data_IF_876371109808
#
_entry.id   IF_876371109808
#
_cell.length_a   1.000
_cell.length_b   1.000
_cell.length_c   1.000
_cell.angle_alpha   90.00
_cell.angle_beta   90.00
_cell.angle_gamma   90.00
#
_symmetry.space_group_name_H-M   'P 1'
#
loop_
_entity.id
_entity.type
_entity.pdbx_description
1 polymer ?
#
# COMPACT_ATOMS: atom_id res chain seq x y z
N UNK A 1 -23.05 -2.38 -54.87
CA UNK A 1 -22.69 -1.64 -53.47
C UNK A 1 -21.95 -1.96 -52.60
N UNK A 2 -20.82 -1.83 -52.15
CA UNK A 2 -19.60 -1.83 -51.37
C UNK A 2 -20.08 -1.72 -49.82
N UNK A 3 -20.38 -2.93 -49.16
CA UNK A 3 -20.90 -2.09 -47.44
C UNK A 3 -19.66 -2.42 -46.84
N UNK A 4 -19.12 -0.92 -46.87
CA UNK A 4 -17.59 -0.94 -45.86
C UNK A 4 -18.27 -0.86 -44.77
N UNK A 5 -17.52 -1.88 -44.30
CA UNK A 5 -17.73 -1.82 -42.46
C UNK A 5 -16.80 -1.00 -41.41
N UNK A 6 -17.28 -0.26 -40.91
CA UNK A 6 -16.40 0.69 -40.46
C UNK A 6 -15.14 0.31 -39.66
N UNK A 7 -13.80 0.52 -40.15
CA UNK A 7 -12.75 0.50 -39.38
C UNK A 7 -12.83 0.59 -37.91
N UNK A 8 -13.03 -0.10 -36.63
CA UNK A 8 -13.02 0.13 -35.89
C UNK A 8 -11.41 0.76 -35.35
N UNK A 9 -10.88 1.95 -34.90
CA UNK A 9 -9.63 1.97 -34.51
C UNK A 9 -9.36 0.79 -33.38
N UNK A 10 -8.05 0.39 -33.67
CA UNK A 10 -7.77 -0.58 -32.76
C UNK A 10 -7.36 0.17 -31.36
N UNK A 11 -7.05 1.46 -31.18
CA UNK A 11 -7.27 1.85 -30.12
C UNK A 11 -8.06 2.20 -28.80
N UNK A 12 -9.69 1.92 -29.86
CA UNK A 12 -10.75 2.41 -29.08
C UNK A 12 -11.07 0.59 -28.79
N UNK A 13 -10.80 -0.67 -29.16
CA UNK A 13 -10.96 -1.87 -28.92
C UNK A 13 -10.07 -2.06 -27.36
N UNK A 14 -8.90 -1.63 -27.31
CA UNK A 14 -7.98 -1.62 -26.44
C UNK A 14 -8.72 -1.25 -25.22
N UNK A 15 -9.19 0.74 -25.62
CA UNK A 15 -9.80 1.13 -24.57
C UNK A 15 -10.67 0.04 -23.98
N UNK A 16 -11.89 -0.19 -24.41
CA UNK A 16 -13.13 -0.92 -24.71
C UNK A 16 -12.77 -2.43 -23.39
N UNK A 17 -11.56 -3.12 -23.31
CA UNK A 17 -11.50 -4.56 -22.92
C UNK A 17 -10.78 -3.83 -21.44
N UNK A 18 -10.09 -2.71 -21.49
CA UNK A 18 -8.93 -2.30 -20.18
C UNK A 18 -10.00 -1.61 -19.63
N UNK A 19 -11.54 -0.97 -20.12
CA UNK A 19 -12.61 -0.25 -18.93
C UNK A 19 -13.10 -1.72 -18.44
N UNK A 20 -13.40 -3.29 -19.60
CA UNK A 20 -14.10 -4.00 -18.72
C UNK A 20 -12.97 -4.66 -17.56
N UNK A 21 -12.07 -5.19 -18.28
CA UNK A 21 -10.86 -5.19 -17.08
C UNK A 21 -11.28 -4.53 -15.72
N UNK A 22 -11.30 -3.43 -15.72
CA UNK A 22 -11.31 -2.69 -14.71
C UNK A 22 -12.41 -2.61 -13.72
N UNK A 23 -13.57 -2.81 -14.35
CA UNK A 23 -14.48 -3.30 -13.78
C UNK A 23 -14.60 -4.40 -13.13
N UNK A 24 -14.60 -5.61 -13.85
CA UNK A 24 -13.93 -6.73 -13.12
C UNK A 24 -13.25 -6.65 -11.72
N UNK A 25 -12.44 -5.94 -11.79
CA UNK A 25 -11.32 -5.77 -11.15
C UNK A 25 -12.40 -5.05 -9.87
N UNK A 26 -13.20 -4.47 -10.26
CA UNK A 26 -13.67 -3.15 -8.75
C UNK A 26 -14.78 -4.35 -8.54
N UNK A 27 -15.07 -5.08 -9.12
CA UNK A 27 -16.28 -6.18 -8.72
C UNK A 27 -15.82 -6.72 -7.88
N UNK A 28 -14.72 -7.82 -8.17
CA UNK A 28 -13.96 -8.85 -7.77
C UNK A 28 -13.61 -7.96 -5.92
N UNK A 29 -12.73 -7.24 -5.93
CA UNK A 29 -12.78 -6.40 -4.60
C UNK A 29 -13.36 -6.19 -4.33
N UNK A 30 -14.88 -4.99 -4.40
CA UNK A 30 -15.82 -5.25 -3.82
C UNK A 30 -16.39 -6.12 -2.74
N UNK A 31 -16.40 -7.38 -3.52
CA UNK A 31 -17.45 -8.94 -3.05
C UNK A 31 -15.96 -9.40 -2.30
N UNK A 32 -14.52 -9.22 -2.01
CA UNK A 32 -13.74 -9.67 -1.44
C UNK A 32 -13.90 -9.44 0.03
N UNK A 33 -14.04 -7.61 0.01
CA UNK A 33 -14.32 -6.76 1.24
C UNK A 33 -15.58 -7.07 2.08
N UNK A 34 -16.39 -7.45 0.64
CA UNK A 34 -17.87 -7.87 1.67
C UNK A 34 -17.77 -9.09 2.55
N UNK A 35 -17.13 -9.97 1.62
CA UNK A 35 -17.29 -11.27 2.54
C UNK A 35 -16.26 -11.32 3.90
N UNK A 36 -15.44 -10.44 3.89
CA UNK A 36 -14.30 -9.85 5.02
C UNK A 36 -15.05 -9.41 6.02
N UNK A 37 -15.90 -8.87 5.89
CA UNK A 37 -16.83 -7.79 6.50
C UNK A 37 -18.14 -9.29 6.79
N UNK A 38 -18.23 -9.64 6.09
CA UNK A 38 -19.39 -10.76 6.41
C UNK A 38 -18.51 -11.92 7.25
N UNK A 39 -17.63 -12.59 7.24
CA UNK A 39 -16.77 -13.24 7.88
C UNK A 39 -16.55 -12.64 9.52
N UNK A 40 -16.01 -11.37 9.30
CA UNK A 40 -16.11 -11.00 10.62
C UNK A 40 -16.86 -10.47 11.54
N UNK A 41 -18.27 -10.12 10.86
CA UNK A 41 -19.44 -10.16 11.88
C UNK A 41 -20.21 -11.44 11.87
N UNK A 42 -19.96 -12.67 11.53
CA UNK A 42 -20.82 -14.13 11.71
C UNK A 42 -19.45 -14.72 13.15
N UNK A 43 -18.16 -13.95 13.06
CA UNK A 43 -17.40 -14.56 13.50
C UNK A 43 -18.05 -13.94 15.52
N UNK A 44 -18.08 -12.24 15.19
CA UNK A 44 -18.85 -11.59 16.01
C UNK A 44 -19.91 -12.11 16.93
N UNK A 45 -20.52 -12.40 15.45
CA UNK A 45 -22.24 -12.98 16.18
C UNK A 45 -22.23 -14.12 17.08
N UNK A 46 -21.25 -15.42 16.83
CA UNK A 46 -20.77 -16.19 17.71
C UNK A 46 -20.52 -15.97 19.16
N UNK A 47 -19.54 -15.02 19.16
CA UNK A 47 -18.66 -14.76 20.52
C UNK A 47 -17.45 -15.58 20.08
N UNK A 48 -16.51 -15.56 18.81
CA UNK A 48 -15.04 -16.45 18.78
C UNK A 48 -14.20 -15.13 19.17
N UNK A 49 -13.51 -15.97 19.52
CA UNK A 49 -12.41 -14.83 20.48
C UNK A 49 -11.94 -13.33 19.95
N UNK A 50 -12.41 -12.35 20.51
CA UNK A 50 -12.14 -11.03 19.93
C UNK A 50 -10.28 -10.55 19.32
N UNK A 51 -9.52 -11.21 19.88
CA UNK A 51 -7.98 -11.03 19.50
C UNK A 51 -7.36 -11.60 18.02
N UNK A 52 -7.90 -12.90 17.71
CA UNK A 52 -8.30 -13.62 16.57
C UNK A 52 -9.18 -13.09 15.69
N UNK A 53 -10.08 -12.57 15.63
CA UNK A 53 -11.07 -12.32 15.17
C UNK A 53 -10.64 -10.49 14.87
N UNK A 54 -9.88 -9.90 15.11
CA UNK A 54 -9.62 -8.92 15.34
C UNK A 54 -8.59 -9.04 13.94
N UNK A 55 -7.48 -9.60 14.64
CA UNK A 55 -6.27 -9.41 13.77
C UNK A 55 -6.30 -10.35 12.30
N UNK A 56 -7.19 -11.61 12.17
CA UNK A 56 -7.68 -12.04 11.22
C UNK A 56 -8.26 -10.77 10.03
N UNK A 57 -9.20 -9.68 10.85
CA UNK A 57 -9.72 -9.11 10.23
C UNK A 57 -8.89 -7.95 9.10
N UNK A 58 -8.22 -7.49 10.22
CA UNK A 58 -7.35 -6.50 10.17
C UNK A 58 -5.97 -6.84 8.55
N UNK A 59 -5.84 -8.34 8.95
CA UNK A 59 -4.88 -8.99 7.89
C UNK A 59 -5.02 -8.92 6.33
N UNK A 60 -6.72 -9.47 6.87
CA UNK A 60 -7.47 -9.43 5.32
C UNK A 60 -7.56 -8.52 4.54
N UNK A 61 -7.98 -7.21 5.23
CA UNK A 61 -7.80 -5.94 4.63
C UNK A 61 -6.63 -5.10 4.13
N UNK A 62 -5.25 -5.56 5.16
CA UNK A 62 -4.55 -5.08 4.67
C UNK A 62 -3.70 -5.58 3.57
N UNK A 63 -3.98 -6.97 3.40
CA UNK A 63 -3.36 -8.01 2.12
C UNK A 63 -4.39 -7.45 0.86
N UNK A 64 -5.83 -7.18 1.11
CA UNK A 64 -6.87 -7.03 0.03
C UNK A 64 -6.43 -5.67 -0.55
N UNK A 65 -6.18 -4.37 0.06
CA UNK A 65 -5.59 -3.35 -0.54
C UNK A 65 -4.76 -2.36 0.66
N UNK A 66 -3.69 -2.35 0.36
CA UNK A 66 -2.49 -1.66 0.77
C UNK A 66 -3.38 0.13 1.24
N UNK A 67 -3.86 0.23 0.75
CA UNK A 67 -4.89 1.80 1.36
C UNK A 67 -5.76 1.75 3.00
N UNK A 68 -6.04 0.36 2.97
CA UNK A 68 -6.26 0.19 4.64
C UNK A 68 -5.05 0.11 5.44
N UNK A 69 -4.38 0.08 4.95
CA UNK A 69 -3.15 0.16 6.26
C UNK A 69 -3.10 1.66 6.65
N UNK A 70 -3.06 2.50 5.22
CA UNK A 70 -3.31 4.04 5.64
C UNK A 70 -4.53 4.10 6.71
N UNK A 71 -5.62 3.49 6.64
CA UNK A 71 -6.87 4.14 7.47
C UNK A 71 -6.22 3.39 8.63
N UNK A 72 -5.61 2.05 8.84
CA UNK A 72 -5.00 1.60 10.72
C UNK A 72 -4.50 2.67 11.10
N UNK A 73 -3.26 3.40 10.48
CA UNK A 73 -2.53 4.16 10.87
C UNK A 73 -2.83 5.37 11.23
N UNK A 74 -4.24 5.43 10.44
CA UNK A 74 -4.96 6.91 10.90
C UNK A 74 -5.92 6.40 12.07
N UNK A 75 -6.13 5.44 12.29
CA UNK A 75 -7.23 5.40 13.54
C UNK A 75 -6.42 4.71 14.74
N UNK A 76 -5.48 3.94 14.61
CA UNK A 76 -4.49 3.56 15.92
C UNK A 76 -4.40 4.42 17.31
N UNK A 77 -4.16 5.66 16.69
CA UNK A 77 -3.97 6.72 18.16
C UNK A 77 -5.35 6.79 18.34
N UNK A 78 -6.73 6.55 18.04
CA UNK A 78 -8.31 7.17 18.16
C UNK A 78 -8.69 6.24 19.26
N UNK A 79 -8.11 6.43 21.04
CA UNK A 79 -8.76 5.78 22.24
C UNK A 79 -10.13 5.48 22.24
N UNK A 80 -10.86 6.63 21.08
CA UNK A 80 -12.79 6.46 21.20
C UNK A 80 -13.28 5.07 20.08
N UNK A 81 -12.47 4.94 19.23
CA UNK A 81 -12.51 4.03 18.35
C UNK A 81 -12.10 2.39 18.63
N UNK A 82 -11.13 2.06 19.41
CA UNK A 82 -10.52 1.46 19.65
C UNK A 82 -9.99 1.00 21.20
N UNK A 83 -10.31 -0.34 21.68
CA UNK A 83 -9.88 -0.73 22.81
C UNK A 83 -8.00 -0.95 23.07
N UNK A 84 -7.71 -0.36 24.35
CA UNK A 84 -5.89 -0.86 24.22
C UNK A 84 -5.14 -2.20 23.38
N UNK A 85 -5.98 -3.22 23.52
CA UNK A 85 -5.48 -4.48 22.56
C UNK A 85 -5.32 -3.90 21.32
N UNK A 86 -6.40 -3.56 20.31
CA UNK A 86 -7.08 -3.37 18.96
C UNK A 86 -5.89 -2.24 18.32
N UNK A 87 -5.83 -0.95 19.42
CA UNK A 87 -4.75 0.03 19.46
C UNK A 87 -3.29 -0.55 19.19
N UNK A 88 -2.52 -1.41 19.93
CA UNK A 88 -1.76 -1.96 20.05
C UNK A 88 -1.29 -2.83 18.67
N UNK A 89 -2.21 -3.88 18.41
CA UNK A 89 -2.56 -4.51 17.25
C UNK A 89 -2.06 -3.92 15.72
N UNK A 90 -2.81 -2.42 15.44
CA UNK A 90 -2.48 -1.41 14.71
C UNK A 90 -1.29 -0.66 14.62
N UNK A 91 -1.01 -0.78 15.73
CA UNK A 91 0.63 0.19 15.69
C UNK A 91 1.39 -0.30 15.17
N UNK A 92 1.11 -1.94 14.85
CA UNK A 92 2.36 -2.88 14.30
C UNK A 92 2.33 -2.44 12.75
N UNK A 93 1.42 -1.65 12.13
CA UNK A 93 1.54 -1.66 11.14
C UNK A 93 1.81 -0.62 10.49
N UNK A 94 2.73 0.81 12.09
CA UNK A 94 3.31 1.75 11.21
C UNK A 94 4.77 1.48 11.05
N UNK A 95 5.50 0.35 11.39
CA UNK A 95 6.67 0.41 10.75
C UNK A 95 6.79 -1.39 10.66
N UNK A 96 5.50 -2.27 10.46
CA UNK A 96 5.77 -3.51 10.42
C UNK A 96 4.85 -4.04 8.77
N UNK A 97 4.57 -3.21 8.21
CA UNK A 97 3.71 -3.34 7.10
C UNK A 97 3.56 -4.68 6.34
N UNK A 98 2.94 -5.73 6.20
CA UNK A 98 3.38 -6.79 5.67
C UNK A 98 3.61 -6.73 4.45
N UNK A 99 4.37 -7.43 4.05
CA UNK A 99 5.37 -7.27 2.48
C UNK A 99 5.47 -8.82 1.85
N UNK A 100 5.19 -9.08 0.89
CA UNK A 100 5.37 -10.31 0.20
C UNK A 100 6.93 -10.21 -1.06
N UNK A 101 7.46 -11.33 -1.27
CA UNK A 101 9.25 -11.45 -1.76
C UNK A 101 9.04 -10.52 -3.09
N UNK A 102 7.92 -10.40 -3.64
CA UNK A 102 7.99 -10.01 -5.07
C UNK A 102 7.57 -8.46 -4.73
N UNK A 103 7.50 -8.08 -3.73
CA UNK A 103 7.82 -6.33 -3.50
C UNK A 103 9.55 -6.46 -2.85
N UNK A 104 10.37 -6.96 -2.88
CA UNK A 104 11.67 -6.81 -2.94
C UNK A 104 12.40 -6.87 -4.19
N UNK A 105 12.99 -5.31 -4.40
CA UNK A 105 13.87 -5.34 -5.35
C UNK A 105 15.26 -6.07 -5.40
N UNK A 106 14.94 -6.85 -6.43
CA UNK A 106 16.53 -7.72 -6.35
C UNK A 106 17.41 -7.03 -7.11
N UNK A 107 16.99 -5.90 -7.89
CA UNK A 107 17.58 -5.28 -8.53
C UNK A 107 18.49 -4.26 -7.69
N UNK A 108 18.71 -3.92 -6.46
CA UNK A 108 19.00 -3.06 -5.68
C UNK A 108 20.73 -3.32 -5.51
N UNK A 109 20.58 -4.48 -5.77
CA UNK A 109 22.42 -5.03 -5.17
C UNK A 109 23.06 -5.08 -6.85
N UNK A 110 22.12 -5.09 -8.16
CA UNK A 110 22.63 -4.13 -8.97
C UNK A 110 22.66 -2.61 -9.72
N UNK A 111 21.45 -2.33 -8.88
CA UNK A 111 21.37 -0.78 -9.08
C UNK A 111 22.69 0.17 -8.39
N UNK A 112 22.88 -0.76 -7.25
CA UNK A 112 23.71 -0.25 -6.25
C UNK A 112 25.85 -0.50 -7.14
N UNK A 113 25.47 -1.43 -7.98
CA UNK A 113 26.42 -1.71 -8.71
C UNK A 113 26.85 -1.17 -10.23
N UNK A 114 25.81 -0.01 -10.65
CA UNK A 114 25.51 0.40 -11.39
C UNK A 114 25.64 1.60 -11.97
N UNK A 115 24.98 2.34 -10.76
CA UNK A 115 25.53 3.83 -10.37
C UNK A 115 26.44 4.21 -10.15
N UNK A 116 27.23 5.08 -10.79
CA UNK A 116 28.68 5.97 -10.82
C UNK A 116 29.22 6.40 -9.38
N UNK A 117 28.30 6.39 -8.58
CA UNK A 117 29.02 6.53 -7.04
C UNK A 117 29.68 5.49 -6.53
N UNK A 118 30.75 6.01 -6.56
CA UNK A 118 32.28 5.03 -5.26
C UNK A 118 31.68 4.93 -4.19
N UNK A 119 30.31 4.87 -4.12
CA UNK A 119 29.81 4.23 -2.96
C UNK A 119 29.82 3.00 -2.66
N UNK A 120 29.71 2.39 -3.78
CA UNK A 120 29.91 0.87 -3.75
C UNK A 120 30.58 -0.21 -3.17
N UNK A 121 31.89 0.45 -3.30
CA UNK A 121 33.46 -0.26 -2.74
C UNK A 121 33.00 -0.47 -1.17
N UNK A 122 32.10 0.74 -0.37
CA UNK A 122 32.23 1.03 0.65
C UNK A 122 30.72 0.91 1.34
N UNK A 123 30.16 0.06 0.69
CA UNK A 123 27.99 0.07 1.44
C UNK A 123 28.51 -1.71 1.39
N UNK A 124 28.13 -2.25 2.33
CA UNK A 124 27.59 -3.14 2.78
C UNK A 124 26.02 -3.23 3.62
N UNK A 125 25.53 -4.14 3.06
CA UNK A 125 23.89 -4.28 3.14
C UNK A 125 23.73 -5.66 4.23
N UNK A 126 23.32 -5.50 5.15
CA UNK A 126 23.15 -6.90 6.02
C UNK A 126 21.87 -7.66 5.35
N UNK A 127 22.45 -9.11 5.43
CA UNK A 127 22.13 -10.00 5.12
C UNK A 127 21.82 -11.24 5.95
N UNK A 128 19.77 -11.52 5.79
CA UNK A 128 19.63 -12.70 6.51
C UNK A 128 19.53 -13.96 5.92
N UNK A 129 20.92 -14.55 6.83
CA UNK A 129 21.45 -15.64 5.37
C UNK A 129 21.61 -15.11 4.24
N UNK A 130 21.55 -15.94 2.95
CA UNK A 130 22.04 -15.55 1.53
C UNK A 130 21.03 -14.49 1.31
N UNK A 131 19.87 -14.33 2.05
CA UNK A 131 18.77 -13.01 1.04
C UNK A 131 19.16 -11.90 1.65
N UNK A 132 18.61 -10.94 1.08
CA UNK A 132 18.11 -9.22 1.66
C UNK A 132 16.87 -9.50 2.08
N UNK A 133 16.65 -9.57 3.38
CA UNK A 133 15.87 -9.02 3.87
C UNK A 133 15.51 -8.58 4.53
N UNK A 134 14.66 -7.23 4.66
CA UNK A 134 14.34 -6.19 5.15
C UNK A 134 14.34 -5.94 6.94
N UNK A 135 14.85 -5.21 7.07
CA UNK A 135 14.85 -4.92 8.63
C UNK A 135 13.32 -4.59 9.46
N UNK A 136 12.71 -3.23 8.36
CA UNK A 136 11.63 -2.51 8.62
C UNK A 136 11.15 -3.07 7.42
N UNK A 137 9.54 -2.65 7.34
CA UNK A 137 8.63 -2.17 6.13
C UNK A 137 7.48 -1.39 6.81
N UNK A 138 7.42 -0.04 5.72
CA UNK A 138 6.66 0.86 6.22
C UNK A 138 6.11 0.69 4.75
N UNK A 139 4.15 1.23 4.05
CA UNK A 139 3.52 0.90 3.37
C UNK A 139 4.41 1.32 1.91
N UNK A 140 5.09 1.80 1.84
CA UNK A 140 5.67 2.52 0.22
C UNK A 140 7.63 2.32 0.24
N UNK A 141 7.91 2.07 1.45
CA UNK A 141 9.38 1.39 1.43
C UNK A 141 9.83 0.17 2.51
N UNK A 142 10.86 -0.63 1.60
CA UNK A 142 11.83 -0.84 2.33
C UNK A 142 12.68 -0.95 3.11
N UNK A 143 12.76 -1.01 4.87
CA UNK A 143 14.14 -0.60 5.35
C UNK A 143 14.94 -1.58 5.88
N UNK A 144 16.36 -1.20 5.12
CA UNK A 144 17.22 -2.23 5.30
C UNK A 144 18.79 -1.70 6.65
N UNK A 145 19.10 -2.57 7.08
CA UNK A 145 20.38 -1.85 7.25
C UNK A 145 22.11 -2.15 7.16
N UNK A 146 22.47 -1.01 7.18
CA UNK A 146 23.79 -1.98 6.58
C UNK A 146 25.20 -0.79 6.89
N UNK A 147 26.79 -0.83 6.42
CA UNK A 147 27.41 0.43 6.99
C UNK A 147 28.21 0.79 5.60
N UNK A 148 28.24 1.84 5.14
CA UNK A 148 29.38 2.95 4.32
C UNK A 148 29.86 3.29 5.12
N UNK A 149 31.45 3.22 4.66
CA UNK A 149 32.81 3.47 5.08
C UNK A 149 32.80 3.22 6.91
N UNK A 150 32.45 2.21 6.88
CA UNK A 150 32.51 1.93 8.34
C UNK A 150 31.57 2.34 9.58
N UNK A 151 30.78 2.93 8.52
CA UNK A 151 29.52 3.97 9.44
C UNK A 151 28.13 3.30 9.83
N UNK A 152 27.25 2.76 10.96
CA UNK A 152 26.24 2.72 10.60
C UNK A 152 25.10 2.86 9.80
N UNK A 153 24.54 2.71 8.66
CA UNK A 153 23.22 3.16 7.69
C UNK A 153 21.96 3.10 7.75
N UNK A 154 21.05 3.61 7.30
CA UNK A 154 19.92 2.67 7.13
C UNK A 154 19.67 3.26 5.66
N UNK A 155 19.24 2.44 4.99
CA UNK A 155 19.19 2.32 3.31
C UNK A 155 17.71 1.79 3.04
N UNK A 156 16.61 2.85 2.87
CA UNK A 156 15.23 3.21 2.31
C UNK A 156 15.14 2.83 0.87
N UNK A 157 14.39 1.94 0.98
CA UNK A 157 13.96 1.18 -0.63
C UNK A 157 12.53 1.20 -1.32
N UNK A 158 12.27 1.58 -2.24
CA UNK A 158 10.99 1.61 -2.10
C UNK A 158 10.72 0.41 -3.10
N UNK A 159 9.02 -0.54 -2.32
CA UNK A 159 8.62 -1.38 -2.61
C UNK A 159 8.40 -1.01 -4.23
N UNK A 160 8.97 -2.81 -5.07
CA UNK A 160 8.80 -2.76 -6.37
C UNK A 160 7.30 -2.35 -6.86
N UNK A 161 7.06 -1.75 -8.06
CA UNK A 161 6.23 -1.22 -8.28
C UNK A 161 5.00 -1.03 -7.68
N UNK A 162 5.66 0.11 -6.59
CA UNK A 162 4.59 0.81 -5.37
C UNK A 162 3.56 1.83 -6.05
N UNK A 163 4.47 2.58 -7.10
CA UNK A 163 3.37 3.81 -7.52
C UNK A 163 2.09 3.01 -8.38
N UNK A 164 2.34 2.23 -9.20
CA UNK A 164 1.23 1.29 -9.51
C UNK A 164 0.28 0.84 -8.59
N UNK A 165 1.19 0.17 -7.84
CA UNK A 165 -0.21 -0.60 -6.29
C UNK A 165 -1.07 0.31 -5.90
N UNK A 166 0.49 1.68 -5.30
CA UNK A 166 -0.79 2.65 -4.96
C UNK A 166 -1.97 3.16 -6.03
N UNK A 167 -1.52 3.65 -7.20
CA UNK A 167 -2.68 4.16 -7.64
C UNK A 167 -4.04 2.94 -8.41
N UNK A 168 -3.86 1.40 -8.41
CA UNK A 168 -4.73 0.56 -8.26
C UNK A 168 -5.43 0.92 -7.18
N UNK A 169 -5.01 0.65 -5.80
CA UNK A 169 -5.34 0.58 -4.43
C UNK A 169 -6.30 1.81 -4.45
N UNK A 170 -5.99 3.14 -4.73
CA UNK A 170 -6.68 4.23 -4.55
C UNK A 170 -8.13 4.40 -5.72
N UNK A 171 -8.02 3.57 -6.62
CA UNK A 171 -9.23 3.65 -7.91
C UNK A 171 -9.78 3.05 -6.77
N UNK A 172 -9.77 1.40 -6.25
CA UNK A 172 -10.71 0.58 -6.10
C UNK A 172 -11.06 1.20 -4.61
N UNK A 173 -10.37 1.92 -4.15
CA UNK A 173 -11.05 2.69 -2.62
C UNK A 173 -12.34 4.08 -2.80
N UNK A 174 -12.04 4.56 -4.02
CA UNK A 174 -12.44 5.65 -4.49
C UNK A 174 -13.96 4.58 -4.80
N UNK A 175 -13.85 3.77 -5.80
CA UNK A 175 -15.23 2.93 -6.12
C UNK A 175 -16.01 2.43 -5.35
N UNK A 176 -15.15 2.08 -4.20
CA UNK A 176 -15.99 1.34 -2.62
C UNK A 176 -16.42 2.87 -2.04
N UNK A 177 -16.10 4.03 -2.04
CA UNK A 177 -16.43 5.03 -1.09
C UNK A 177 -17.43 5.68 -1.89
N UNK A 178 -17.68 5.45 -2.73
CA UNK A 178 -18.33 6.02 -3.85
C UNK A 178 -19.85 5.00 -3.71
N UNK A 179 -19.48 4.02 -3.23
CA UNK A 179 -20.98 3.12 -3.13
C UNK A 179 -21.92 3.00 -1.36
N UNK A 180 -20.64 2.48 -0.95
CA UNK A 180 -20.84 2.94 0.84
C UNK A 180 -21.44 4.67 1.28
N UNK A 181 -21.07 5.52 0.34
CA UNK A 181 -21.44 6.93 0.80
C UNK A 181 -22.84 7.30 0.01
N UNK A 182 -23.57 6.03 -0.28
CA UNK A 182 -24.68 6.33 -0.44
C UNK A 182 -25.87 6.08 0.47
N UNK A 183 -25.14 5.47 1.91
CA UNK A 183 -25.35 4.98 2.69
C UNK A 183 -25.63 6.17 3.86
N UNK A 184 -26.53 6.84 4.39
CA UNK A 184 -27.15 8.15 5.30
C UNK A 184 -25.95 8.13 6.14
N UNK A 185 -25.70 7.26 6.68
CA UNK A 185 -24.63 7.36 7.88
C UNK A 185 -23.49 7.10 7.81
N UNK A 186 -22.73 6.76 6.79
CA UNK A 186 -21.35 6.90 6.31
C UNK A 186 -21.26 8.37 5.18
N UNK A 187 -21.89 8.93 4.62
CA UNK A 187 -22.19 10.39 3.75
C UNK A 187 -21.55 11.45 4.66
N UNK A 188 -22.15 11.56 6.18
CA UNK A 188 -21.58 12.46 7.07
C UNK A 188 -19.87 12.73 7.38
N UNK A 189 -18.90 11.24 6.73
CA UNK A 189 -17.66 10.97 6.96
C UNK A 189 -16.77 12.07 5.72
N UNK A 190 -16.86 12.06 4.69
CA UNK A 190 -16.94 12.53 3.71
C UNK A 190 -15.38 12.07 2.60
N UNK A 191 -15.61 10.79 3.02
CA UNK A 191 -14.94 9.59 2.22
C UNK A 191 -13.83 9.89 1.15
N UNK A 192 -14.73 10.42 0.23
CA UNK A 192 -13.99 10.83 -1.15
C UNK A 192 -12.95 12.18 -1.07
N UNK A 193 -13.48 12.94 -0.01
CA UNK A 193 -11.94 14.24 0.68
C UNK A 193 -11.35 13.67 1.14
N UNK A 194 -11.56 12.70 1.72
CA UNK A 194 -10.13 11.55 2.75
C UNK A 194 -9.17 11.31 1.62
N UNK A 195 -10.06 10.65 0.81
CA UNK A 195 -9.11 10.05 -0.61
C UNK A 195 -8.31 11.53 -1.42
N UNK A 196 -9.22 11.92 -1.49
CA UNK A 196 -8.08 13.15 -2.46
C UNK A 196 -7.43 14.07 -1.50
N UNK A 197 -7.22 14.05 -0.73
CA UNK A 197 -6.00 14.61 -0.13
C UNK A 197 -4.83 13.63 0.61
N UNK A 198 -5.05 12.34 0.99
CA UNK A 198 -4.28 10.94 0.57
C UNK A 198 -3.57 10.72 -0.25
N UNK A 199 -4.29 10.51 -1.62
CA UNK A 199 -3.92 10.82 -2.71
C UNK A 199 -2.66 11.52 -3.42
N UNK A 200 -2.61 12.66 -2.97
CA UNK A 200 -1.64 14.09 -3.06
C UNK A 200 -0.56 13.34 -2.41
N UNK A 201 -0.77 13.13 -0.82
CA UNK A 201 0.17 12.46 -0.02
C UNK A 201 1.31 11.63 -0.25
N UNK A 202 0.18 10.53 -0.84
CA UNK A 202 0.86 9.24 -0.54
C UNK A 202 1.65 9.13 -2.16
N UNK A 203 1.06 9.74 -3.45
CA UNK A 203 2.09 9.95 -4.32
C UNK A 203 3.29 10.68 -4.22
N UNK A 204 3.07 11.87 -3.53
CA UNK A 204 4.40 12.35 -3.18
C UNK A 204 5.60 11.50 -2.00
N UNK A 205 5.00 11.19 -1.10
CA UNK A 205 5.77 10.14 -0.59
C UNK A 205 6.88 8.98 -1.43
N UNK A 206 6.20 8.59 -2.54
CA UNK A 206 6.77 8.20 -3.67
C UNK A 206 7.82 8.30 -4.27
N UNK A 207 8.24 9.87 -4.52
CA UNK A 207 9.30 10.46 -4.83
C UNK A 207 10.31 10.92 -3.68
N UNK A 208 11.78 10.38 -3.41
CA UNK A 208 12.40 10.32 -2.27
C UNK A 208 13.29 11.59 -2.18
N UNK A 209 13.24 12.11 -3.83
CA UNK A 209 13.86 13.88 -3.67
C UNK A 209 13.04 14.49 -2.98
N UNK A 210 12.10 14.65 -2.93
CA UNK A 210 11.47 15.32 -1.51
C UNK A 210 11.82 15.39 0.06
N UNK A 211 12.21 14.23 -0.18
CA UNK A 211 12.79 13.50 1.28
C UNK A 211 13.88 14.59 1.55
N UNK A 212 14.87 14.23 0.17
CA UNK A 212 16.46 14.72 0.62
C UNK A 212 16.67 15.60 0.15
N UNK A 213 15.67 16.67 0.10
CA UNK A 213 15.28 18.20 -0.03
C UNK A 213 15.06 18.33 1.36
N UNK A 214 14.27 18.27 2.23
CA UNK A 214 13.54 18.28 3.17
C UNK A 214 14.60 18.18 4.46
N UNK A 215 15.59 17.24 4.08
CA UNK A 215 17.03 16.64 4.99
C UNK A 215 17.95 17.62 5.15
N UNK A 216 17.74 18.10 3.58
CA UNK A 216 19.18 19.25 3.18
C UNK A 216 18.70 20.59 3.73
N UNK A 217 17.42 20.85 3.76
CA UNK A 217 17.13 22.20 4.41
C UNK A 217 17.21 22.31 6.16
N UNK A 218 16.88 21.10 6.92
CA UNK A 218 16.95 21.01 8.10
C UNK A 218 18.22 21.06 8.77
N UNK A 219 19.46 20.80 7.79
CA UNK A 219 20.94 20.38 7.92
C UNK A 219 21.68 22.08 7.97
N UNK A 220 20.74 22.94 6.98
CA UNK A 220 21.75 24.28 6.47
C UNK A 220 21.03 25.42 7.27
#
# INVERSE_FOLDING_TARGET
>A
MKFGFPKIKRTNVVYFLDNIREAISNIVFLTQTFFICLEFGFLYAINYDEEIRFENFIKQLASLNIFYVKIFQSICTNNYLLNDMQSEYLLKYTDEVPFSSNEIDISIERSLDTTALRIRDNLEIYKHGEYLYPYKSGMISLIYRGTLNGEKVIIKVLRKNIKNRLHFALKRMDFLFKIIGYLPYIRSFQLNELIKENKAILMSQTNFNNEVENISKMYS
#
